data_IF_242983069901
#
_entry.id   IF_242983069901
#
_cell.length_a   1.000
_cell.length_b   1.000
_cell.length_c   1.000
_cell.angle_alpha   90.00
_cell.angle_beta   90.00
_cell.angle_gamma   90.00
#
_symmetry.space_group_name_H-M   'P 1'
#
loop_
_entity.id
_entity.type
_entity.pdbx_description
1 polymer ?
#
# COMPACT_ATOMS: atom_id res chain seq x y z
N UNK A 1 13.59 4.46 -13.13
CA UNK A 1 11.88 5.06 -13.64
C UNK A 1 10.71 4.26 -12.87
N UNK A 2 11.31 2.71 -12.18
CA UNK A 2 10.72 2.20 -11.67
C UNK A 2 10.66 2.59 -10.07
N UNK A 3 11.31 2.93 -9.96
CA UNK A 3 11.55 3.35 -8.24
C UNK A 3 10.87 4.76 -7.39
N UNK A 4 10.87 5.31 -8.77
CA UNK A 4 10.20 6.63 -8.83
C UNK A 4 8.71 6.44 -8.68
N UNK A 5 8.28 5.52 -9.58
CA UNK A 5 6.55 5.05 -9.79
C UNK A 5 6.28 4.27 -8.01
N UNK A 6 7.57 3.53 -7.65
CA UNK A 6 7.03 3.08 -6.71
C UNK A 6 6.63 4.33 -5.03
N UNK A 7 7.71 4.86 -4.99
CA UNK A 7 7.77 6.21 -4.31
C UNK A 7 6.36 6.82 -4.43
N UNK A 8 6.19 7.32 -5.66
CA UNK A 8 4.66 7.96 -6.37
C UNK A 8 3.70 7.06 -5.16
N UNK A 9 2.86 5.61 -5.72
CA UNK A 9 2.36 4.91 -5.40
C UNK A 9 2.19 4.97 -3.85
N UNK A 10 3.54 4.66 -3.09
CA UNK A 10 3.55 4.52 -1.39
C UNK A 10 3.17 6.11 -0.99
N UNK A 11 3.14 7.16 -1.50
CA UNK A 11 3.02 8.37 -1.13
C UNK A 11 1.42 8.60 -1.33
N UNK A 12 0.93 8.16 -2.29
CA UNK A 12 -0.85 8.27 -2.33
C UNK A 12 -1.64 7.37 -1.45
N UNK A 13 -0.83 5.88 -1.74
CA UNK A 13 -1.62 5.38 -0.10
C UNK A 13 -1.38 5.89 1.49
N UNK A 14 -0.04 6.65 1.24
CA UNK A 14 0.00 7.38 2.90
C UNK A 14 -1.06 8.74 2.58
N UNK A 15 -1.24 9.12 1.41
CA UNK A 15 -2.50 10.63 1.37
C UNK A 15 -3.76 9.93 1.65
N UNK A 16 -4.00 8.43 0.89
CA UNK A 16 -5.30 7.98 1.62
C UNK A 16 -5.46 7.18 2.49
N UNK A 17 -4.24 7.23 3.21
CA UNK A 17 -4.58 7.09 5.04
C UNK A 17 -4.85 8.55 5.89
N UNK A 18 -4.31 9.20 5.27
CA UNK A 18 -4.45 10.44 5.56
C UNK A 18 -5.99 11.33 5.64
N UNK A 19 -6.62 10.66 4.43
CA UNK A 19 -8.28 11.34 4.30
C UNK A 19 -9.08 10.36 4.49
N UNK A 20 -8.62 9.61 4.85
CA UNK A 20 -9.39 8.35 5.65
C UNK A 20 -9.22 8.50 7.32
N UNK A 21 -8.69 8.97 7.66
CA UNK A 21 -8.48 9.19 8.98
C UNK A 21 -9.24 10.72 9.19
N UNK A 22 -8.94 11.58 8.23
CA UNK A 22 -9.72 12.70 8.50
C UNK A 22 -11.53 12.63 8.15
N UNK A 23 -11.76 11.44 8.08
CA UNK A 23 -13.21 10.73 7.91
C UNK A 23 -13.90 10.47 6.88
N UNK A 24 -12.65 11.02 5.72
CA UNK A 24 -13.26 10.66 4.37
C UNK A 24 -13.13 8.81 3.94
N UNK A 25 -14.12 8.58 4.10
CA UNK A 25 -14.28 6.85 4.29
C UNK A 25 -14.71 6.12 2.59
N UNK A 26 -15.01 7.39 1.84
CA UNK A 26 -15.28 6.35 0.27
C UNK A 26 -14.37 5.80 -0.56
N UNK A 27 -14.29 5.12 0.14
CA UNK A 27 -13.46 3.47 -0.91
C UNK A 27 -13.98 1.82 -0.57
N UNK A 28 -13.87 1.22 -1.72
CA UNK A 28 -14.48 -0.02 -1.71
C UNK A 28 -13.23 -0.77 -0.82
N UNK A 29 -14.02 -1.95 0.14
CA UNK A 29 -13.18 -2.16 1.10
C UNK A 29 -12.60 -3.58 0.05
N UNK A 30 -13.28 -3.98 -0.64
CA UNK A 30 -12.61 -4.73 -1.35
C UNK A 30 -11.74 -4.69 -2.81
N UNK A 31 -11.61 -3.36 -3.05
CA UNK A 31 -10.27 -2.47 -3.95
C UNK A 31 -9.27 -2.59 -3.01
N UNK A 32 -8.91 -2.31 -1.84
CA UNK A 32 -8.06 -2.05 -0.93
C UNK A 32 -7.26 -3.60 -0.57
N UNK A 33 -8.68 -4.39 -0.41
CA UNK A 33 -8.13 -5.95 0.00
C UNK A 33 -7.55 -6.72 -1.01
N UNK A 34 -7.67 -6.48 -2.70
CA UNK A 34 -6.97 -7.21 -3.59
C UNK A 34 -5.99 -6.54 -3.70
N UNK A 35 -5.41 -5.12 -3.76
CA UNK A 35 -4.33 -4.46 -3.88
C UNK A 35 -3.39 -5.09 -3.12
N UNK A 36 -3.65 -4.78 -1.37
CA UNK A 36 -3.06 -5.32 -0.14
C UNK A 36 -2.69 -6.82 -0.30
N UNK A 37 -3.40 -7.89 -1.03
CA UNK A 37 -3.26 -9.12 -1.83
C UNK A 37 -1.76 -9.15 -2.41
N UNK A 38 -2.21 -8.34 -3.48
CA UNK A 38 -1.51 -8.23 -4.70
C UNK A 38 0.22 -7.83 -4.54
N UNK A 39 -0.06 -6.28 -3.74
CA UNK A 39 1.07 -5.80 -3.10
C UNK A 39 2.04 -7.17 -2.41
N UNK A 40 1.71 -8.04 -1.58
CA UNK A 40 1.88 -9.08 -0.66
C UNK A 40 2.77 -9.93 -1.55
N UNK A 41 2.25 -10.54 -2.59
CA UNK A 41 2.77 -11.32 -3.37
C UNK A 41 4.04 -11.01 -4.11
N UNK A 42 4.04 -9.28 -4.43
CA UNK A 42 5.08 -8.29 -4.94
C UNK A 42 6.19 -8.50 -4.04
N UNK A 43 6.11 -8.82 -2.59
CA UNK A 43 7.13 -8.00 -1.58
C UNK A 43 7.74 -10.12 -1.68
N UNK A 44 7.17 -11.08 -1.67
CA UNK A 44 7.47 -12.36 -1.61
C UNK A 44 8.15 -12.86 -2.89
N UNK A 45 7.80 -12.14 -3.63
CA UNK A 45 8.63 -12.48 -5.19
C UNK A 45 10.36 -11.84 -5.26
N UNK A 46 10.23 -10.58 -4.79
CA UNK A 46 11.33 -9.48 -4.61
C UNK A 46 12.84 -10.14 -3.38
N UNK A 47 11.62 -10.38 -2.10
CA UNK A 47 12.49 -11.11 -0.99
C UNK A 47 13.51 -11.68 -1.13
N UNK A 48 13.91 -12.98 -1.84
CA UNK A 48 15.10 -13.53 -2.44
C UNK A 48 16.36 -13.06 -2.66
N UNK A 49 15.86 -12.01 -3.57
CA UNK A 49 16.74 -10.91 -4.44
C UNK A 49 17.28 -10.15 -3.36
N UNK A 50 16.91 -9.65 -2.03
CA UNK A 50 17.41 -8.97 -1.19
C UNK A 50 16.55 -7.74 -0.97
N UNK A 51 16.69 -7.04 0.33
CA UNK A 51 15.92 -5.64 0.24
C UNK A 51 16.73 -4.58 -0.52
N UNK A 52 15.80 -4.71 -1.33
CA UNK A 52 16.42 -3.44 -2.56
C UNK A 52 15.34 -1.97 -1.96
N UNK A 53 15.42 -0.80 -2.48
CA UNK A 53 14.69 0.11 -2.39
C UNK A 53 13.44 0.12 -2.90
N UNK A 54 13.28 -0.93 -4.05
CA UNK A 54 11.89 -1.17 -4.48
C UNK A 54 11.25 -2.30 -3.35
N UNK A 55 11.62 -3.13 -2.91
CA UNK A 55 11.14 -3.91 -1.65
C UNK A 55 10.40 -2.78 -1.02
N UNK A 56 11.27 -2.02 -0.21
CA UNK A 56 10.76 -0.82 1.15
C UNK A 56 9.58 0.00 0.66
N UNK A 57 9.30 -0.03 -0.87
CA UNK A 57 8.07 0.84 -1.35
C UNK A 57 6.99 0.07 -1.33
N UNK A 58 7.18 -1.38 -2.15
CA UNK A 58 6.07 -2.37 -1.59
C UNK A 58 5.59 -2.82 -0.17
N UNK A 59 6.47 -2.82 0.74
CA UNK A 59 6.33 -3.11 2.39
C UNK A 59 5.39 -1.79 2.65
N UNK A 60 6.50 -0.45 2.13
CA UNK A 60 5.08 0.72 2.33
C UNK A 60 3.47 1.07 2.50
N UNK A 61 3.72 0.73 1.05
CA UNK A 61 2.21 0.85 -0.31
C UNK A 61 1.55 -0.31 0.82
N UNK A 62 2.02 -1.73 0.68
CA UNK A 62 1.04 -2.65 1.46
C UNK A 62 0.63 -2.10 3.38
N UNK A 63 1.35 -1.50 3.88
CA UNK A 63 1.43 -1.15 5.22
C UNK A 63 0.46 0.12 5.23
N UNK A 64 0.36 1.11 3.94
CA UNK A 64 -0.54 2.12 4.02
C UNK A 64 -2.11 1.83 3.76
N UNK A 65 -2.12 0.24 2.62
CA UNK A 65 -3.18 0.00 2.52
C UNK A 65 -3.35 -0.61 3.35
N UNK A 66 -3.29 -1.45 4.30
CA UNK A 66 -3.91 -2.41 5.30
C UNK A 66 -3.93 -1.48 6.07
N UNK A 67 -3.65 -0.38 6.82
CA UNK A 67 -4.19 0.73 7.94
C UNK A 67 -5.76 1.25 7.19
N UNK A 68 -5.73 1.86 5.94
CA UNK A 68 -6.57 2.02 5.66
C UNK A 68 -7.91 1.26 5.33
N UNK A 69 -7.42 -0.16 5.51
CA UNK A 69 -8.59 -1.03 5.32
C UNK A 69 -9.40 -1.56 6.49
N UNK A 70 -8.40 -1.71 7.29
CA UNK A 70 -8.42 -1.02 9.50
C UNK A 70 -9.24 -0.20 9.24
N UNK A 71 -9.00 0.95 9.27
CA UNK A 71 -9.77 2.02 9.69
C UNK A 71 -11.29 2.26 8.42
N UNK A 72 -11.25 1.62 7.52
CA UNK A 72 -12.73 1.93 7.29
C UNK A 72 -13.72 1.16 7.48
N UNK A 73 -13.20 0.03 7.98
CA UNK A 73 -13.57 -1.36 8.74
C UNK A 73 -14.05 -1.35 10.26
N UNK A 74 -13.74 -0.27 10.96
CA UNK A 74 -13.72 0.63 12.17
C UNK A 74 -14.73 1.35 12.05
#
# INVERSE_FOLDING_TARGET
MMTLALALVAAAWLIQLLHVWAGHRNLHAYFILVYALGTALLIVEVFPLGLTSDAWFYIASFVFALLVFLKIRR
#
